data_IF_652184701144
#
_entry.id   IF_652184701144
#
_cell.length_a   1.000
_cell.length_b   1.000
_cell.length_c   1.000
_cell.angle_alpha   90.00
_cell.angle_beta   90.00
_cell.angle_gamma   90.00
#
_symmetry.space_group_name_H-M   'P 1'
#
loop_
_entity.id
_entity.type
_entity.pdbx_description
1 polymer ?
#
# COMPACT_ATOMS: atom_id res chain seq x y z
N UNK A 1 -4.75 11.63 -28.92
CA UNK A 1 -5.43 13.47 -28.96
C UNK A 1 -6.92 13.46 -28.90
N UNK A 2 -7.77 13.30 -28.03
CA UNK A 2 -8.99 13.52 -27.36
C UNK A 2 -8.53 15.04 -27.12
N UNK A 3 -9.94 15.88 -26.75
CA UNK A 3 -9.93 17.30 -26.25
C UNK A 3 -8.95 17.51 -25.19
N UNK A 4 -9.50 16.27 -23.89
CA UNK A 4 -8.98 16.64 -22.49
C UNK A 4 -7.02 16.85 -22.99
N UNK A 5 -7.32 15.13 -23.28
CA UNK A 5 -5.53 15.32 -23.17
C UNK A 5 -4.69 16.38 -23.71
N UNK A 6 -5.28 17.12 -24.56
CA UNK A 6 -5.14 18.47 -25.86
C UNK A 6 -4.91 19.45 -24.55
N UNK A 7 -5.92 19.92 -23.77
CA UNK A 7 -5.87 20.55 -22.54
C UNK A 7 -5.02 20.55 -21.75
N UNK A 8 -4.79 19.78 -21.21
CA UNK A 8 -3.61 19.37 -19.77
C UNK A 8 -2.65 19.14 -20.84
N UNK A 9 -1.81 19.29 -22.12
CA UNK A 9 -0.84 19.07 -22.87
C UNK A 9 -0.81 20.70 -22.88
N UNK A 10 -1.22 21.60 -24.11
CA UNK A 10 -1.23 22.88 -23.55
C UNK A 10 -1.01 23.40 -21.99
N UNK A 11 -2.12 23.16 -21.17
CA UNK A 11 -1.74 23.79 -19.89
C UNK A 11 -0.14 23.25 -19.39
N UNK A 12 0.12 22.09 -19.84
CA UNK A 12 2.00 21.49 -19.04
C UNK A 12 2.95 22.44 -19.92
N UNK A 13 2.11 22.96 -21.30
CA UNK A 13 3.23 23.84 -21.94
C UNK A 13 3.13 25.12 -21.92
N UNK A 14 1.99 25.82 -21.35
CA UNK A 14 1.84 27.06 -20.59
C UNK A 14 2.44 27.22 -19.48
N UNK A 15 3.16 26.66 -18.80
CA UNK A 15 3.85 26.46 -17.71
C UNK A 15 2.97 27.07 -16.03
N UNK A 16 2.34 26.33 -16.07
CA UNK A 16 0.89 26.79 -14.83
C UNK A 16 2.05 26.23 -13.57
N UNK A 17 2.35 26.81 -13.00
CA UNK A 17 3.92 26.28 -11.72
C UNK A 17 2.73 26.69 -10.52
N UNK A 18 1.96 25.92 -9.71
CA UNK A 18 1.67 26.27 -8.34
C UNK A 18 0.89 24.80 -8.41
N UNK A 19 0.73 23.95 -7.66
CA UNK A 19 1.42 24.25 -5.81
C UNK A 19 2.40 23.38 -5.32
N UNK A 20 2.45 23.15 -4.19
CA UNK A 20 3.24 22.36 -3.41
C UNK A 20 4.56 21.81 -4.02
N UNK A 21 5.60 22.08 -4.02
CA UNK A 21 7.17 21.88 -4.34
C UNK A 21 7.80 22.88 -3.29
N UNK A 22 7.07 23.64 -2.49
CA UNK A 22 7.42 23.35 -0.80
C UNK A 22 8.46 23.13 -0.14
N UNK A 23 7.06 21.88 -0.18
CA UNK A 23 6.90 21.45 1.42
C UNK A 23 8.33 20.18 1.53
N UNK A 24 8.49 19.52 0.15
CA UNK A 24 9.30 18.64 0.04
C UNK A 24 10.87 18.77 0.30
N UNK A 25 11.08 20.00 0.71
CA UNK A 25 12.26 20.55 1.46
C UNK A 25 12.39 20.10 2.68
N UNK A 26 11.12 20.29 3.71
CA UNK A 26 11.37 19.59 4.63
C UNK A 26 11.66 18.31 5.43
N UNK A 27 11.43 17.51 4.54
CA UNK A 27 11.55 16.22 4.32
C UNK A 27 12.58 15.59 4.25
N UNK A 28 14.00 16.52 3.75
CA UNK A 28 14.96 15.97 3.44
C UNK A 28 16.47 16.74 4.65
N UNK A 29 15.76 17.09 5.31
CA UNK A 29 16.61 18.09 6.29
C UNK A 29 17.51 17.32 7.79
N UNK A 30 16.91 16.14 8.01
CA UNK A 30 17.57 15.77 9.53
C UNK A 30 18.26 14.85 8.87
N UNK A 31 19.61 15.43 9.94
CA UNK A 31 20.64 14.08 9.48
C UNK A 31 20.49 13.17 10.45
N UNK A 32 20.92 11.83 10.21
CA UNK A 32 21.22 11.11 10.73
C UNK A 32 22.26 10.96 12.21
N UNK A 33 21.42 10.70 13.40
CA UNK A 33 22.40 10.64 14.53
C UNK A 33 23.40 9.58 15.02
N UNK A 34 24.63 10.63 14.46
CA UNK A 34 25.79 9.55 14.90
C UNK A 34 25.96 8.84 16.01
N UNK A 35 25.68 7.43 15.86
CA UNK A 35 25.67 6.30 17.29
C UNK A 35 27.25 6.27 17.61
N UNK A 36 27.05 6.72 19.03
CA UNK A 36 28.34 6.42 19.83
C UNK A 36 27.46 6.17 21.13
N UNK A 37 27.96 4.98 21.85
CA UNK A 37 27.24 4.76 23.24
C UNK A 37 27.54 5.28 24.74
N UNK A 38 26.63 4.47 25.60
CA UNK A 38 26.40 4.96 26.89
C UNK A 38 25.30 5.61 27.16
N UNK A 39 24.48 4.72 27.20
CA UNK A 39 23.57 4.98 28.95
C UNK A 39 22.67 5.96 29.54
N UNK A 40 21.34 5.89 29.21
CA UNK A 40 20.17 6.01 30.96
C UNK A 40 19.63 7.33 30.96
N UNK A 41 18.52 7.36 31.73
CA UNK A 41 17.78 8.52 32.38
C UNK A 41 16.76 9.49 31.46
N UNK A 42 15.29 9.34 31.37
CA UNK A 42 14.07 9.97 32.68
C UNK A 42 14.57 11.54 32.02
N UNK A 43 12.67 11.85 31.59
CA UNK A 43 12.52 12.83 32.34
C UNK A 43 12.18 13.76 30.77
N UNK A 44 11.39 14.95 30.64
CA UNK A 44 9.98 15.48 31.18
C UNK A 44 8.95 16.49 30.48
N UNK A 45 8.12 16.37 29.99
CA UNK A 45 7.27 17.51 29.84
C UNK A 45 7.09 18.05 28.22
N UNK A 46 6.47 19.68 27.79
CA UNK A 46 5.01 20.24 28.14
C UNK A 46 5.75 21.35 26.89
N UNK A 47 4.24 22.20 26.55
CA UNK A 47 2.93 22.09 26.23
C UNK A 47 2.27 22.60 25.19
N UNK A 48 1.08 22.22 24.64
CA UNK A 48 -0.08 23.03 23.76
C UNK A 48 0.45 24.24 22.91
N UNK A 49 -0.92 24.33 22.52
CA UNK A 49 -1.63 25.91 21.69
C UNK A 49 -0.89 25.56 20.37
N UNK A 50 -1.96 25.93 19.23
CA UNK A 50 -3.26 26.38 19.04
C UNK A 50 -3.37 27.94 18.22
N UNK A 51 -3.19 28.00 17.06
CA UNK A 51 -4.40 28.31 16.19
C UNK A 51 -4.42 28.51 14.78
N UNK A 52 -5.51 28.91 13.60
CA UNK A 52 -6.03 29.18 12.50
C UNK A 52 -5.76 31.26 12.17
N UNK A 53 -5.72 31.07 11.11
CA UNK A 53 -6.52 32.36 10.71
C UNK A 53 -6.79 32.40 9.12
N UNK A 54 -7.25 33.57 8.80
CA UNK A 54 -8.17 33.29 7.10
C UNK A 54 -7.34 34.28 6.05
N UNK A 55 -7.98 33.73 5.06
CA UNK A 55 -7.29 34.26 3.80
C UNK A 55 -7.78 35.40 3.40
N UNK A 56 -7.67 36.48 4.06
CA UNK A 56 -8.19 37.77 3.06
C UNK A 56 -6.97 39.02 2.67
N UNK A 57 -6.03 39.10 3.09
CA UNK A 57 -5.16 40.16 2.77
C UNK A 57 -4.10 40.12 1.32
N UNK A 58 -4.36 39.17 1.01
CA UNK A 58 -3.59 38.41 -0.29
C UNK A 58 -4.02 39.26 -1.72
N UNK A 59 -5.43 39.80 -1.54
CA UNK A 59 -5.78 40.31 -3.02
C UNK A 59 -6.07 42.13 -2.82
N UNK A 60 -4.84 42.54 -2.89
CA UNK A 60 -5.25 44.60 -2.87
C UNK A 60 -3.94 45.25 -3.24
N UNK A 61 -3.37 44.74 -4.55
CA UNK A 61 -2.19 45.27 -5.56
C UNK A 61 -2.57 44.92 -6.88
N UNK A 62 -3.73 44.95 -8.19
CA UNK A 62 -3.48 45.20 -9.45
C UNK A 62 -4.30 45.79 -10.03
N UNK A 63 -4.99 47.14 -9.14
CA UNK A 63 -5.44 47.79 -10.38
C UNK A 63 -5.12 49.43 -9.96
N UNK A 64 -4.25 50.38 -10.08
CA UNK A 64 -3.81 51.47 -10.20
C UNK A 64 -3.24 51.99 -11.81
N UNK A 65 -4.20 52.74 -12.72
CA UNK A 65 -3.40 53.77 -13.47
C UNK A 65 -2.68 52.97 -14.66
N UNK A 66 -3.34 52.98 -15.99
CA UNK A 66 -3.02 53.66 -17.36
C UNK A 66 -2.92 54.99 -17.04
N UNK A 67 -2.31 55.53 -17.88
CA UNK A 67 -2.02 56.08 -19.13
C UNK A 67 -1.20 57.28 -19.86
N UNK A 68 -1.64 57.39 -21.16
CA UNK A 68 -0.96 58.50 -22.21
C UNK A 68 0.33 59.02 -22.04
N UNK A 69 0.80 59.47 -23.29
CA UNK A 69 1.59 60.19 -24.40
C UNK A 69 2.84 60.96 -23.80
N UNK A 70 3.37 60.80 -24.98
CA UNK A 70 4.10 61.56 -26.09
C UNK A 70 5.37 62.76 -25.67
N UNK A 71 6.46 62.61 -26.13
CA UNK A 71 7.19 63.63 -26.75
C UNK A 71 8.48 62.70 -27.68
N UNK A 72 8.96 63.74 -28.46
CA UNK A 72 10.29 63.52 -29.71
C UNK A 72 11.25 64.78 -30.27
N UNK A 73 12.21 64.77 -30.10
CA UNK A 73 12.92 63.32 -30.48
C UNK A 73 14.41 63.68 -30.51
N UNK A 74 15.71 62.71 -31.13
CA UNK A 74 17.12 62.70 -30.89
C UNK A 74 18.13 62.94 -29.63
N UNK A 75 19.22 62.15 -29.24
CA UNK A 75 20.29 62.00 -30.41
C UNK A 75 20.59 60.41 -30.43
N UNK A 76 21.68 60.13 -31.09
CA UNK A 76 22.31 58.56 -31.68
C UNK A 76 23.09 58.03 -30.45
N UNK A 77 23.40 56.98 -30.81
CA UNK A 77 24.01 55.93 -30.27
C UNK A 77 24.62 55.34 -29.43
N UNK A 78 24.90 53.70 -29.26
CA UNK A 78 25.88 52.47 -28.12
C UNK A 78 24.81 52.95 -27.13
N UNK A 79 24.62 51.65 -26.45
CA UNK A 79 24.67 50.60 -26.00
C UNK A 79 23.38 49.60 -25.51
N UNK A 80 23.39 48.44 -26.90
CA UNK A 80 22.42 47.52 -26.00
C UNK A 80 22.97 46.55 -25.14
N UNK A 81 23.16 47.36 -23.74
CA UNK A 81 23.29 46.61 -22.73
C UNK A 81 22.16 45.75 -22.52
N UNK A 82 22.74 44.42 -21.44
CA UNK A 82 22.01 43.64 -21.15
C UNK A 82 21.54 43.65 -19.88
N UNK A 83 19.63 44.39 -20.12
CA UNK A 83 19.32 44.13 -18.59
C UNK A 83 18.98 42.41 -18.82
N UNK A 84 19.82 41.84 -17.54
CA UNK A 84 18.99 40.69 -17.27
C UNK A 84 18.37 40.56 -16.78
N UNK A 85 17.10 40.88 -17.07
CA UNK A 85 15.73 40.45 -16.42
C UNK A 85 16.17 38.75 -15.34
N UNK A 86 16.60 38.56 -14.92
CA UNK A 86 16.92 37.37 -13.92
C UNK A 86 15.65 36.98 -13.76
N UNK A 87 15.06 36.43 -14.60
CA UNK A 87 13.67 35.00 -14.49
C UNK A 87 14.55 34.50 -13.36
N UNK A 88 13.53 34.70 -11.96
CA UNK A 88 14.00 33.43 -11.27
C UNK A 88 13.56 32.47 -11.21
N UNK A 89 14.11 31.49 -12.30
CA UNK A 89 13.58 30.20 -12.47
C UNK A 89 14.12 29.53 -11.02
N UNK A 90 13.27 28.94 -10.30
CA UNK A 90 12.79 28.47 -9.20
C UNK A 90 14.05 27.06 -9.30
N UNK A 91 14.90 27.24 -8.50
CA UNK A 91 16.16 26.34 -8.48
C UNK A 91 15.47 25.17 -8.01
N UNK A 92 15.22 24.37 -9.38
CA UNK A 92 14.32 22.77 -8.90
C UNK A 92 15.01 22.55 -7.30
N UNK A 93 14.23 21.67 -6.92
CA UNK A 93 14.62 20.67 -5.28
C UNK A 93 15.74 19.81 -5.66
N UNK A 94 17.06 19.80 -5.11
CA UNK A 94 18.20 19.32 -5.31
C UNK A 94 17.68 17.91 -5.31
N UNK A 95 16.98 17.28 -4.39
CA UNK A 95 16.03 15.59 -4.21
C UNK A 95 15.95 15.51 -5.77
N UNK A 96 14.77 16.32 -6.37
CA UNK A 96 14.09 16.19 -7.61
C UNK A 96 14.94 15.92 -8.72
N UNK A 97 15.50 16.58 -8.51
CA UNK A 97 17.01 16.52 -9.80
C UNK A 97 18.00 15.75 -9.79
N UNK A 98 18.60 14.85 -8.10
CA UNK A 98 18.69 13.58 -8.01
C UNK A 98 17.84 12.22 -8.21
N UNK A 99 16.46 12.78 -8.03
CA UNK A 99 15.36 11.33 -8.84
C UNK A 99 15.57 11.54 -10.49
N UNK A 100 15.73 12.66 -11.27
CA UNK A 100 15.57 12.98 -12.83
C UNK A 100 17.47 11.94 -12.90
N UNK A 101 18.64 11.93 -12.21
CA UNK A 101 19.58 11.68 -12.31
C UNK A 101 19.25 10.37 -12.53
N UNK A 102 18.97 9.43 -11.34
CA UNK A 102 18.79 7.95 -10.97
C UNK A 102 17.70 7.36 -12.11
N UNK A 103 16.97 8.19 -12.29
CA UNK A 103 15.71 7.88 -13.72
C UNK A 103 16.24 7.87 -14.86
N UNK A 104 17.06 8.66 -14.96
CA UNK A 104 17.42 8.82 -16.38
C UNK A 104 18.88 7.70 -16.37
N UNK A 105 19.45 7.49 -15.54
CA UNK A 105 20.41 6.51 -15.48
C UNK A 105 19.93 5.16 -15.74
N UNK A 106 18.97 4.40 -14.82
CA UNK A 106 18.12 3.51 -14.92
C UNK A 106 17.58 3.27 -16.30
N UNK A 107 16.94 4.09 -16.63
CA UNK A 107 16.34 4.00 -17.86
C UNK A 107 17.23 4.29 -19.42
N UNK A 108 17.99 4.98 -19.37
CA UNK A 108 18.77 5.03 -20.17
C UNK A 108 18.22 5.97 -21.48
N UNK A 109 17.36 6.83 -20.73
CA UNK A 109 16.69 8.02 -21.75
C UNK A 109 16.14 9.06 -20.81
N UNK A 110 16.51 10.36 -20.89
CA UNK A 110 16.32 11.88 -20.09
C UNK A 110 14.71 12.06 -19.71
N UNK A 111 14.89 11.81 -18.54
CA UNK A 111 13.76 12.20 -17.10
C UNK A 111 13.06 13.09 -16.74
N UNK A 112 12.02 13.65 -17.11
CA UNK A 112 11.79 14.58 -16.20
C UNK A 112 10.67 14.71 -15.75
N UNK A 113 10.68 14.95 -14.05
CA UNK A 113 9.26 14.99 -13.28
C UNK A 113 8.83 15.95 -13.58
N UNK A 114 7.00 15.48 -13.75
CA UNK A 114 6.29 16.57 -14.02
C UNK A 114 5.35 16.89 -12.95
N UNK A 115 5.18 15.95 -11.81
CA UNK A 115 4.40 16.00 -10.47
C UNK A 115 4.42 15.55 -9.53
N UNK A 116 4.54 15.56 -8.33
CA UNK A 116 4.39 14.83 -6.82
C UNK A 116 2.79 14.52 -6.96
N UNK A 117 2.56 13.47 -6.06
CA UNK A 117 1.54 13.51 -5.16
C UNK A 117 1.75 12.75 -4.28
N UNK A 118 0.78 12.97 -2.82
CA UNK A 118 0.72 11.74 -2.01
C UNK A 118 -0.71 11.10 -2.43
N UNK A 119 0.08 9.66 -2.27
CA UNK A 119 -0.87 8.42 -2.14
C UNK A 119 -2.10 8.45 -1.12
N UNK A 120 -3.41 9.06 -0.84
CA UNK A 120 -3.60 8.74 0.31
C UNK A 120 -4.69 7.77 0.94
N UNK A 121 -4.24 6.68 0.11
CA UNK A 121 -4.66 5.22 0.69
C UNK A 121 -3.99 4.23 1.43
N UNK A 122 -2.54 4.71 1.56
CA UNK A 122 -1.28 3.73 2.00
C UNK A 122 -1.36 3.95 3.79
N UNK A 123 -0.60 3.03 3.76
CA UNK A 123 -0.69 2.89 5.46
C UNK A 123 1.15 3.26 5.84
N UNK A 124 1.62 3.04 4.92
CA UNK A 124 3.46 3.83 3.90
C UNK A 124 2.92 5.38 4.11
N UNK A 125 4.37 6.19 4.15
CA UNK A 125 4.08 7.17 3.63
C UNK A 125 4.55 7.18 2.22
N UNK A 126 3.56 7.35 1.19
CA UNK A 126 4.15 6.88 -0.43
C UNK A 126 3.88 8.27 -1.08
N UNK A 127 4.49 8.81 -1.90
CA UNK A 127 4.15 9.55 -2.99
C UNK A 127 4.33 8.90 -4.09
N UNK A 128 3.19 9.32 -5.26
CA UNK A 128 3.13 9.16 -6.64
C UNK A 128 4.25 10.07 -7.43
N UNK A 129 4.98 10.01 -8.20
CA UNK A 129 5.99 11.11 -8.91
C UNK A 129 5.08 10.81 -10.69
N UNK A 130 4.48 11.80 -11.17
CA UNK A 130 4.46 11.69 -12.91
C UNK A 130 5.79 11.81 -13.13
N UNK A 131 6.32 11.75 -14.40
CA UNK A 131 7.50 11.95 -15.07
C UNK A 131 7.35 11.51 -16.70
N UNK A 132 8.19 12.24 -17.48
CA UNK A 132 8.39 11.99 -18.80
C UNK A 132 9.18 11.59 -19.18
N UNK A 133 9.18 10.58 -19.56
CA UNK A 133 10.86 9.46 -19.95
C UNK A 133 10.91 9.96 -21.85
N UNK A 134 11.55 11.14 -22.06
CA UNK A 134 11.83 11.48 -23.45
C UNK A 134 10.56 12.23 -24.27
N UNK A 135 9.93 11.83 -24.75
CA UNK A 135 8.43 11.97 -25.31
C UNK A 135 7.12 11.29 -24.58
N UNK A 136 7.59 10.07 -23.82
CA UNK A 136 6.25 9.05 -23.47
C UNK A 136 6.23 9.69 -21.45
N UNK A 137 4.85 10.11 -21.25
CA UNK A 137 4.45 9.35 -19.99
C UNK A 137 4.74 8.35 -19.20
N UNK A 138 5.07 8.52 -18.11
CA UNK A 138 4.66 7.64 -16.84
C UNK A 138 4.68 7.97 -15.47
N UNK A 139 4.63 6.64 -15.02
CA UNK A 139 4.77 7.21 -13.22
C UNK A 139 6.11 6.05 -12.65
N UNK A 140 6.55 6.97 -11.37
CA UNK A 140 6.81 5.61 -10.08
C UNK A 140 6.64 6.00 -8.52
N UNK A 141 6.48 5.01 -7.72
CA UNK A 141 6.14 5.28 -6.62
C UNK A 141 7.49 5.73 -5.72
N UNK A 142 7.13 6.40 -4.71
CA UNK A 142 8.49 6.83 -3.86
C UNK A 142 8.08 6.52 -2.40
N UNK A 143 8.52 5.07 -1.80
CA UNK A 143 8.49 4.64 -0.65
C UNK A 143 8.85 6.28 0.68
N UNK A 144 8.68 5.99 1.73
CA UNK A 144 9.51 6.30 2.91
C UNK A 144 9.35 5.99 4.26
N UNK A 145 10.05 4.70 4.64
CA UNK A 145 9.83 4.54 5.70
C UNK A 145 11.34 4.43 7.08
N UNK A 146 11.17 3.88 8.10
CA UNK A 146 12.73 3.36 8.93
C UNK A 146 13.93 2.49 7.90
N UNK A 147 14.70 2.66 8.08
CA UNK A 147 15.99 2.04 7.08
C UNK A 147 15.89 0.51 6.62
N UNK A 148 15.90 0.39 7.76
CA UNK A 148 15.62 -1.27 8.12
C UNK A 148 14.44 -1.87 7.64
N UNK A 149 13.12 -1.44 7.35
CA UNK A 149 12.07 -1.65 6.86
C UNK A 149 12.26 -1.32 5.22
N UNK A 150 12.81 -0.36 4.96
CA UNK A 150 12.59 -0.14 3.87
C UNK A 150 14.00 -0.95 2.72
N UNK A 151 15.47 -1.36 3.99
CA UNK A 151 16.20 -2.67 3.54
C UNK A 151 15.33 -3.86 3.28
N UNK A 152 13.97 -4.40 3.64
CA UNK A 152 13.78 -5.35 3.83
C UNK A 152 12.61 -5.24 2.51
N UNK A 153 12.06 -4.31 2.32
CA UNK A 153 11.02 -3.91 1.34
C UNK A 153 11.94 -4.14 0.01
N UNK A 154 13.65 -3.59 -0.29
CA UNK A 154 14.25 -3.49 -1.10
C UNK A 154 14.55 -4.59 -1.64
N UNK A 155 15.26 -5.30 -0.78
CA UNK A 155 15.36 -7.12 -1.06
C UNK A 155 14.67 -8.12 -1.02
N UNK A 156 13.73 -8.06 -0.58
CA UNK A 156 12.32 -8.79 -1.00
C UNK A 156 11.83 -8.47 -2.42
N UNK A 157 11.63 -7.07 -2.91
CA UNK A 157 11.21 -6.67 -3.96
C UNK A 157 12.44 -7.17 -5.01
N UNK A 158 13.32 -6.90 -5.01
CA UNK A 158 14.45 -7.29 -6.37
C UNK A 158 13.94 -8.65 -5.93
N UNK A 159 14.13 -9.47 -5.38
CA UNK A 159 14.30 -10.69 -5.59
C UNK A 159 13.09 -11.60 -5.97
N UNK A 160 11.92 -10.69 -6.03
CA UNK A 160 10.64 -11.09 -5.91
C UNK A 160 10.19 -10.80 -7.64
N UNK A 161 10.79 -9.83 -8.17
CA UNK A 161 10.91 -9.57 -9.01
C UNK A 161 11.74 -10.60 -10.31
N UNK A 162 13.15 -10.55 -9.63
CA UNK A 162 13.99 -11.52 -10.38
C UNK A 162 13.38 -12.76 -10.27
N UNK A 163 12.33 -13.32 -9.69
CA UNK A 163 11.59 -14.42 -9.99
C UNK A 163 10.32 -14.18 -10.96
N UNK A 164 10.24 -13.33 -11.62
CA UNK A 164 8.90 -12.62 -12.43
C UNK A 164 7.82 -12.38 -11.48
N UNK A 165 7.96 -12.17 -9.96
CA UNK A 165 6.65 -11.93 -9.82
C UNK A 165 6.47 -10.44 -9.93
N UNK A 166 4.67 -10.31 -10.33
CA UNK A 166 4.71 -8.86 -10.41
C UNK A 166 4.69 -7.99 -9.37
N UNK A 167 5.71 -7.13 -9.32
CA UNK A 167 5.99 -6.18 -8.38
C UNK A 167 6.69 -4.77 -8.77
N UNK A 168 6.81 -4.03 -8.03
CA UNK A 168 7.59 -2.68 -8.04
C UNK A 168 8.80 -3.62 -8.29
N UNK A 169 9.67 -3.52 -9.36
CA UNK A 169 10.89 -3.71 -9.43
C UNK A 169 11.54 -2.41 -8.97
N UNK A 170 12.71 -2.37 -7.64
CA UNK A 170 13.74 -1.12 -7.49
C UNK A 170 14.23 -0.88 -8.05
N UNK A 171 14.12 0.43 -8.65
CA UNK A 171 15.13 1.20 -9.23
C UNK A 171 16.63 1.53 -8.55
N UNK A 172 17.58 1.82 -9.50
CA UNK A 172 19.02 1.74 -8.87
C UNK A 172 19.41 1.02 -7.57
N UNK A 173 18.84 -0.08 -7.52
CA UNK A 173 18.99 -0.56 -5.96
C UNK A 173 19.57 -2.42 -6.37
N UNK A 174 20.61 -2.65 -5.71
CA UNK A 174 21.53 -4.30 -6.09
C UNK A 174 21.87 -4.63 -4.27
N UNK A 175 21.35 -5.52 -4.12
CA UNK A 175 21.81 -6.14 -2.63
C UNK A 175 22.91 -6.85 -2.85
N UNK A 176 24.01 -6.64 -3.71
CA UNK A 176 25.09 -7.07 -3.80
C UNK A 176 26.32 -5.28 -3.66
N UNK A 177 25.36 -4.67 -3.97
CA UNK A 177 25.99 -3.15 -3.58
C UNK A 177 25.85 -2.25 -2.64
N UNK A 178 26.97 -1.85 -1.97
CA UNK A 178 27.16 -0.76 -0.89
C UNK A 178 25.69 0.23 -0.92
N UNK A 179 24.77 0.11 0.08
CA UNK A 179 23.73 0.88 0.08
C UNK A 179 23.85 2.32 0.47
N UNK A 180 23.83 2.95 -0.63
CA UNK A 180 24.08 4.46 -0.54
C UNK A 180 22.83 4.88 -0.56
N UNK A 181 23.16 5.25 1.28
CA UNK A 181 22.08 6.05 1.82
C UNK A 181 21.23 7.93 1.19
N UNK A 182 22.32 8.00 0.03
CA UNK A 182 21.93 9.10 -0.68
C UNK A 182 20.95 8.35 -1.91
N UNK A 183 20.72 7.22 -2.09
CA UNK A 183 19.62 6.71 -3.16
C UNK A 183 18.26 6.96 -1.88
N UNK A 184 18.68 6.70 -0.86
CA UNK A 184 17.55 7.14 0.59
C UNK A 184 17.50 8.35 0.75
N UNK A 185 17.80 9.24 -0.31
CA UNK A 185 17.34 10.72 -0.65
C UNK A 185 15.52 10.61 -1.16
N UNK A 186 15.45 9.36 -1.59
CA UNK A 186 13.68 9.19 -2.49
C UNK A 186 13.49 8.46 -1.02
N UNK A 187 14.45 8.16 0.37
CA UNK A 187 13.06 7.42 0.86
C UNK A 187 12.38 5.85 0.62
N UNK A 188 12.75 5.50 -0.45
CA UNK A 188 11.68 4.56 -0.85
C UNK A 188 12.41 3.77 -2.06
N UNK A 189 11.65 2.24 -2.21
CA UNK A 189 11.74 1.65 -3.51
C UNK A 189 10.63 2.52 -4.30
N UNK A 190 11.75 2.64 -5.54
CA UNK A 190 11.47 2.84 -6.55
C UNK A 190 10.73 2.12 -7.18
N UNK A 191 8.86 2.24 -7.40
CA UNK A 191 8.23 1.63 -8.19
C UNK A 191 8.10 1.87 -9.50
N UNK A 192 8.29 1.23 -10.34
CA UNK A 192 7.90 1.31 -12.12
C UNK A 192 6.76 0.96 -12.10
N UNK A 193 5.67 1.85 -12.37
CA UNK A 193 3.79 1.29 -12.80
C UNK A 193 3.47 0.20 -12.22
N UNK A 194 3.54 0.24 -10.99
CA UNK A 194 2.00 0.22 -10.48
C UNK A 194 0.86 0.97 -11.17
N UNK A 195 -0.38 0.09 -11.37
CA UNK A 195 -1.34 0.79 -12.15
C UNK A 195 -2.28 1.24 -11.07
N UNK A 196 -3.18 1.63 -11.11
CA UNK A 196 -4.46 1.78 -10.50
C UNK A 196 -4.75 0.80 -8.80
N UNK A 197 -4.94 1.28 -7.77
CA UNK A 197 -4.92 0.69 -6.52
C UNK A 197 -6.18 -0.54 -6.36
N UNK A 198 -6.36 -2.19 -6.53
CA UNK A 198 -7.39 -2.55 -6.53
C UNK A 198 -8.81 -2.43 -6.05
N UNK A 199 -8.83 -1.40 -5.25
CA UNK A 199 -10.00 -1.20 -4.18
C UNK A 199 -10.64 -0.21 -5.11
N UNK A 200 -9.65 1.00 -5.75
CA UNK A 200 -10.53 2.13 -6.99
C UNK A 200 -10.77 1.19 -8.46
N UNK A 201 -10.01 0.35 -8.41
CA UNK A 201 -10.66 -0.80 -9.81
C UNK A 201 -12.12 -1.37 -9.40
N UNK A 202 -12.51 -1.75 -8.38
CA UNK A 202 -13.72 -2.09 -7.74
C UNK A 202 -14.71 -1.38 -7.92
N UNK A 203 -14.40 -0.31 -7.47
CA UNK A 203 -15.62 1.36 -7.69
C UNK A 203 -15.55 1.46 -9.12
N UNK A 204 -14.45 1.66 -10.28
CA UNK A 204 -14.66 1.68 -11.39
C UNK A 204 -15.93 0.69 -11.90
N UNK A 205 -16.05 -0.72 -11.58
CA UNK A 205 -16.56 -1.87 -12.03
C UNK A 205 -17.90 -2.17 -10.98
N UNK A 206 -18.30 -0.87 -10.39
CA UNK A 206 -19.50 -1.15 -9.57
C UNK A 206 -20.99 -2.07 -10.90
N UNK A 207 -20.98 -1.48 -11.79
CA UNK A 207 -21.56 -2.26 -13.10
C UNK A 207 -21.41 -3.45 -13.68
N UNK A 208 -20.55 -4.10 -13.11
CA UNK A 208 -19.61 -5.20 -14.23
C UNK A 208 -19.19 -6.66 -13.10
N UNK A 209 -20.23 -6.65 -12.14
CA UNK A 209 -20.06 -7.99 -11.30
C UNK A 209 -19.53 -9.16 -11.55
N UNK A 210 -19.31 -9.44 -13.15
CA UNK A 210 -18.48 -11.01 -13.25
C UNK A 210 -17.31 -10.16 -14.00
N UNK A 211 -16.84 -8.89 -13.75
CA UNK A 211 -15.52 -8.59 -13.96
C UNK A 211 -14.55 -8.47 -12.65
N UNK A 212 -15.73 -8.45 -11.67
CA UNK A 212 -15.32 -8.10 -10.35
C UNK A 212 -14.68 -9.53 -10.01
N UNK A 213 -15.41 -10.56 -9.99
CA UNK A 213 -15.02 -12.10 -9.82
C UNK A 213 -14.02 -12.25 -10.91
N UNK A 214 -13.40 -12.05 -12.00
CA UNK A 214 -12.64 -12.05 -13.39
C UNK A 214 -11.17 -11.45 -12.53
N UNK A 215 -11.44 -10.24 -12.06
CA UNK A 215 -10.30 -9.60 -11.38
C UNK A 215 -9.51 -10.17 -10.05
N UNK A 216 -10.40 -10.88 -9.18
CA UNK A 216 -10.19 -11.69 -7.96
C UNK A 216 -9.14 -12.75 -8.81
N UNK A 217 -9.80 -13.41 -9.67
CA UNK A 217 -9.01 -14.84 -10.10
C UNK A 217 -7.63 -14.75 -10.91
N UNK A 218 -7.48 -13.55 -11.58
CA UNK A 218 -6.25 -12.74 -11.91
C UNK A 218 -5.31 -12.52 -10.31
N UNK A 219 -5.75 -11.85 -9.15
CA UNK A 219 -5.11 -12.06 -8.12
C UNK A 219 -4.57 -13.28 -7.76
N UNK A 220 -5.55 -14.59 -7.38
CA UNK A 220 -5.62 -15.44 -7.32
C UNK A 220 -4.07 -16.08 -8.15
N UNK A 221 -4.52 -16.03 -9.48
CA UNK A 221 -2.99 -16.61 -9.91
C UNK A 221 -1.31 -15.53 -9.72
N UNK A 222 -1.99 -14.15 -9.56
CA UNK A 222 -0.87 -13.57 -8.88
C UNK A 222 0.10 -14.12 -7.60
N UNK A 223 -0.94 -14.41 -6.28
CA UNK A 223 -0.82 -15.13 -5.27
C UNK A 223 0.08 -16.69 -5.46
N UNK A 224 -0.26 -17.23 -6.29
CA UNK A 224 0.55 -18.40 -6.64
C UNK A 224 1.47 -18.46 -7.01
N UNK A 225 2.18 -17.13 -8.18
CA UNK A 225 3.41 -17.01 -8.58
C UNK A 225 4.43 -16.19 -7.51
N UNK A 226 3.68 -15.12 -6.55
CA UNK A 226 4.50 -14.48 -5.46
C UNK A 226 5.02 -15.96 -4.12
N UNK A 227 4.25 -16.64 -3.68
CA UNK A 227 4.47 -17.89 -3.18
C UNK A 227 5.33 -18.67 -3.94
N UNK A 228 5.46 -19.04 -5.06
CA UNK A 228 6.59 -20.09 -5.72
C UNK A 228 8.04 -18.89 -5.90
N UNK A 229 7.99 -18.02 -6.16
CA UNK A 229 8.94 -16.53 -6.14
C UNK A 229 9.41 -16.53 -5.21
N UNK A 230 9.02 -16.17 -4.12
CA UNK A 230 9.57 -16.19 -2.49
C UNK A 230 10.33 -16.95 -1.98
N UNK A 231 9.79 -18.40 -2.38
CA UNK A 231 9.83 -19.71 -1.90
C UNK A 231 10.96 -20.32 -2.75
N UNK A 232 11.39 -20.21 -3.87
CA UNK A 232 12.55 -19.99 -4.75
C UNK A 232 13.99 -19.57 -4.22
N UNK A 233 13.53 -17.98 -3.75
CA UNK A 233 14.01 -16.77 -3.58
C UNK A 233 14.90 -16.90 -1.85
N UNK A 234 13.82 -17.98 -1.03
CA UNK A 234 14.05 -18.33 0.53
C UNK A 234 15.38 -18.25 0.87
N UNK A 235 16.70 -19.00 0.29
CA UNK A 235 17.99 -18.67 0.73
C UNK A 235 18.72 -17.61 0.54
N UNK A 236 18.30 -17.26 -1.18
CA UNK A 236 18.69 -15.81 -1.15
C UNK A 236 18.16 -14.28 -0.26
N UNK A 237 17.08 -14.80 0.22
CA UNK A 237 16.64 -13.74 1.04
C UNK A 237 17.42 -13.80 2.70
N UNK A 238 17.12 -14.92 3.48
CA UNK A 238 18.31 -15.29 4.26
C UNK A 238 19.89 -15.00 4.61
N UNK A 239 20.56 -15.45 3.00
CA UNK A 239 21.62 -15.18 2.64
C UNK A 239 21.69 -13.33 2.77
N UNK A 240 20.89 -12.46 2.57
CA UNK A 240 20.53 -10.88 2.67
C UNK A 240 19.79 -10.72 4.32
N UNK A 241 19.80 -11.75 5.25
CA UNK A 241 19.84 -10.97 6.44
C UNK A 241 17.87 -10.95 6.23
N UNK A 242 17.41 -11.32 5.79
CA UNK A 242 16.15 -10.98 5.50
C UNK A 242 14.95 -12.25 5.90
N UNK A 243 15.19 -12.22 6.85
CA UNK A 243 14.32 -13.52 7.83
C UNK A 243 13.15 -13.68 7.22
N UNK A 244 11.86 -14.57 7.26
CA UNK A 244 10.58 -14.82 7.02
C UNK A 244 10.31 -15.90 8.45
N UNK A 245 10.15 -15.17 9.23
CA UNK A 245 9.74 -15.79 10.53
C UNK A 245 8.31 -16.60 10.60
N UNK A 246 8.49 -17.76 11.53
CA UNK A 246 7.42 -18.53 11.83
C UNK A 246 5.94 -17.62 12.11
N UNK A 247 5.19 -17.52 11.49
CA UNK A 247 3.40 -16.87 11.59
C UNK A 247 2.79 -17.62 12.92
N UNK A 248 2.55 -16.78 13.89
CA UNK A 248 1.92 -17.48 14.85
C UNK A 248 0.81 -16.13 15.29
N UNK A 249 -0.35 -16.76 15.27
CA UNK A 249 -1.48 -16.00 15.41
C UNK A 249 -1.72 -15.37 16.39
N UNK A 250 -1.27 -16.17 17.65
CA UNK A 250 -0.92 -15.86 19.12
C UNK A 250 -0.21 -14.21 19.13
N UNK A 251 0.72 -14.23 18.82
CA UNK A 251 1.93 -13.25 18.25
C UNK A 251 1.13 -12.02 17.05
N UNK A 252 -0.21 -12.35 16.62
CA UNK A 252 -0.47 -10.98 15.88
C UNK A 252 -1.56 -10.79 16.25
N UNK A 253 -2.20 -11.11 17.54
CA UNK A 253 -2.95 -11.24 18.10
C UNK A 253 -2.39 -10.10 19.69
N UNK A 254 -1.26 -10.58 19.91
CA UNK A 254 -0.70 -9.92 21.19
C UNK A 254 -0.31 -8.12 20.29
N UNK A 255 -0.09 -8.17 18.93
CA UNK A 255 0.63 -6.84 18.31
C UNK A 255 -0.72 -6.20 18.16
N UNK A 256 -1.99 -6.83 17.49
CA UNK A 256 -2.99 -5.93 17.56
C UNK A 256 -3.69 -5.49 18.20
N UNK A 257 -3.78 -6.26 19.42
CA UNK A 257 -4.88 -6.42 20.16
C UNK A 257 -4.48 -6.28 21.64
N UNK A 258 -3.22 -6.85 22.10
CA UNK A 258 -2.35 -6.51 23.21
C UNK A 258 -2.42 -5.05 23.73
N UNK A 259 -2.43 -4.10 22.52
CA UNK A 259 -2.05 -2.40 23.07
C UNK A 259 -3.61 -1.91 23.31
N UNK A 260 -4.68 -2.65 22.13
CA UNK A 260 -6.02 -1.98 22.57
C UNK A 260 -7.04 -2.72 23.41
N UNK A 261 -6.18 -3.82 24.45
CA UNK A 261 -6.59 -4.39 25.16
C UNK A 261 -6.20 -4.19 26.31
N UNK A 262 -5.36 -3.36 26.95
CA UNK A 262 -4.36 -2.85 28.44
C UNK A 262 -3.76 -3.85 28.52
N UNK A 263 -3.00 -5.09 28.07
CA UNK A 263 -2.83 -5.98 28.44
C UNK A 263 -2.98 -7.59 28.76
N UNK A 264 -4.70 -7.67 28.40
CA UNK A 264 -5.21 -9.09 28.99
C UNK A 264 -4.68 -10.47 27.98
N UNK A 265 -3.69 -10.62 28.05
CA UNK A 265 -2.85 -11.71 27.43
C UNK A 265 -3.43 -12.98 27.84
N UNK A 266 -3.51 -13.36 28.95
CA UNK A 266 -4.08 -14.41 29.41
C UNK A 266 -5.81 -14.17 28.77
N UNK A 267 -6.59 -13.75 28.17
CA UNK A 267 -7.55 -14.20 27.19
C UNK A 267 -7.13 -14.17 26.25
N UNK A 268 -6.10 -13.75 25.50
CA UNK A 268 -5.63 -13.67 23.85
C UNK A 268 -4.84 -14.68 23.56
N UNK A 269 -4.35 -15.50 24.76
CA UNK A 269 -3.42 -16.77 24.42
C UNK A 269 -4.74 -17.93 24.56
N UNK A 270 -5.62 -17.97 25.17
CA UNK A 270 -7.17 -18.58 25.05
C UNK A 270 -7.58 -18.51 23.67
N UNK A 271 -7.69 -17.62 23.73
CA UNK A 271 -8.58 -17.25 22.07
C UNK A 271 -7.62 -18.08 20.82
N UNK A 272 -6.31 -17.45 21.38
CA UNK A 272 -5.75 -18.06 19.78
C UNK A 272 -5.33 -19.59 20.27
N UNK A 273 -5.18 -20.23 21.33
CA UNK A 273 -5.61 -21.83 21.65
C UNK A 273 -6.95 -22.01 20.99
N UNK A 274 -7.74 -21.45 21.26
CA UNK A 274 -9.44 -21.92 20.75
C UNK A 274 -9.25 -22.02 19.45
N UNK A 275 -8.94 -21.06 18.74
CA UNK A 275 -8.75 -20.88 17.23
C UNK A 275 -8.04 -21.56 16.36
N UNK A 276 -6.51 -22.45 17.27
CA UNK A 276 -5.38 -23.10 16.82
C UNK A 276 -5.67 -23.66 15.44
N UNK A 277 -5.23 -23.45 14.58
CA UNK A 277 -5.02 -24.27 13.23
C UNK A 277 -4.14 -24.85 12.85
N UNK A 278 -3.64 -26.31 12.84
CA UNK A 278 -2.64 -26.39 13.01
C UNK A 278 -2.12 -26.79 11.04
N UNK A 279 -1.18 -25.61 10.67
CA UNK A 279 -0.80 -25.59 9.23
C UNK A 279 0.03 -26.86 8.91
N UNK A 280 -0.15 -27.39 7.79
CA UNK A 280 0.62 -28.99 7.31
C UNK A 280 1.37 -28.50 6.54
N UNK A 281 1.50 -26.90 5.48
CA UNK A 281 2.87 -26.58 4.64
C UNK A 281 3.04 -25.71 4.84
N UNK A 282 4.11 -25.05 4.82
CA UNK A 282 5.16 -24.06 5.23
C UNK A 282 5.35 -23.26 3.73
N UNK A 283 5.19 -22.25 3.49
CA UNK A 283 5.83 -21.06 2.45
C UNK A 283 5.95 -20.06 2.80
N UNK A 284 6.92 -19.05 2.16
CA UNK A 284 7.27 -17.68 2.14
C UNK A 284 5.84 -17.08 1.57
N UNK A 285 5.29 -16.35 2.63
CA UNK A 285 3.62 -16.02 2.35
C UNK A 285 4.63 -14.04 2.39
N UNK A 286 3.28 -13.26 1.39
CA UNK A 286 3.35 -12.05 1.72
C UNK A 286 3.49 -11.34 3.19
N UNK A 287 2.06 -11.56 3.94
CA UNK A 287 1.87 -11.53 5.55
C UNK A 287 0.59 -10.09 5.62
N UNK A 288 0.62 -9.35 4.49
CA UNK A 288 -0.50 -8.73 4.59
C UNK A 288 -0.97 -8.43 3.08
N UNK A 289 -2.09 -8.87 3.06
CA UNK A 289 -2.46 -8.87 0.99
C UNK A 289 -4.37 -8.53 0.97
N UNK A 290 -4.41 -7.34 1.84
CA UNK A 290 -5.42 -6.51 1.60
C UNK A 290 -5.43 -6.12 0.02
N UNK A 291 -6.86 -4.97 -0.02
CA UNK A 291 -6.93 -4.40 -1.35
C UNK A 291 -6.35 -3.55 -1.61
N UNK A 292 -5.49 -2.80 -0.45
CA UNK A 292 -4.53 -1.86 -0.74
C UNK A 292 -3.45 -2.09 -1.02
N UNK A 293 -2.66 -3.53 -1.31
CA UNK A 293 -1.38 -4.01 -1.05
C UNK A 293 -1.52 -4.77 -2.64
N UNK A 294 -2.58 -4.91 -3.34
CA UNK A 294 -2.53 -5.52 -4.50
C UNK A 294 -3.27 -4.06 -5.46
N UNK A 295 -2.26 -4.31 -6.27
CA UNK A 295 -2.19 -2.97 -7.75
C UNK A 295 -2.35 -3.62 -9.07
N UNK A 296 -3.12 -2.76 -9.94
CA UNK A 296 -3.20 -3.52 -11.51
C UNK A 296 -1.75 -2.76 -11.84
N UNK A 297 -1.61 -4.14 -13.39
CA UNK A 297 -1.09 -3.80 -14.03
C UNK A 297 -0.90 -2.71 -15.61
N UNK A 298 0.03 -1.92 -15.96
CA UNK A 298 -0.75 -1.56 -17.31
C UNK A 298 0.42 -1.82 -18.66
N UNK A 299 -0.12 -2.00 -19.32
CA UNK A 299 0.34 -2.13 -20.51
C UNK A 299 0.30 -0.65 -21.27
N UNK A 300 1.96 -1.01 -21.95
CA UNK A 300 2.23 -0.08 -23.01
C UNK A 300 1.62 -0.05 -24.25
N UNK A 301 0.50 0.23 -24.89
CA UNK A 301 -0.03 -0.14 -25.80
C UNK A 301 0.38 1.03 -26.74
N UNK A 302 1.40 1.00 -27.97
CA UNK A 302 2.35 2.00 -28.72
C UNK A 302 0.66 3.09 -29.35
N UNK A 303 0.15 3.32 -29.26
CA UNK A 303 -0.88 3.86 -30.03
C UNK A 303 -1.90 4.69 -29.05
N UNK A 304 -2.00 4.23 -27.86
CA UNK A 304 -3.04 4.45 -26.81
C UNK A 304 -3.00 4.93 -25.37
N UNK A 305 -1.93 5.03 -24.97
CA UNK A 305 -0.70 4.85 -23.90
C UNK A 305 -0.76 4.02 -23.02
N UNK A 306 -0.54 3.97 -21.74
CA UNK A 306 -0.38 3.02 -20.68
C UNK A 306 -2.56 2.71 -20.33
N UNK A 307 -2.84 1.50 -20.44
CA UNK A 307 -3.81 0.86 -20.55
C UNK A 307 -3.87 0.08 -18.91
N UNK A 308 -4.58 0.16 -18.32
CA UNK A 308 -5.03 -0.80 -16.65
C UNK A 308 -5.14 -1.99 -17.38
N UNK A 309 -4.42 -3.18 -17.02
CA UNK A 309 -5.41 -4.59 -17.00
C UNK A 309 -6.23 -4.63 -15.83
N UNK A 310 -6.85 -5.17 -16.24
CA UNK A 310 -7.98 -5.64 -15.36
C UNK A 310 -7.83 -7.27 -14.87
N UNK A 311 -6.57 -8.12 -15.41
CA UNK A 311 -6.92 -9.64 -15.07
C UNK A 311 -4.70 -9.48 -14.99
N UNK A 312 -4.37 -8.49 -14.63
CA UNK A 312 -2.95 -8.78 -14.59
C UNK A 312 -2.68 -7.83 -13.19
N UNK A 313 -2.20 -8.04 -11.89
CA UNK A 313 -1.91 -7.54 -10.49
C UNK A 313 -0.61 -7.79 -10.23
N UNK A 314 -0.04 -6.55 -9.96
CA UNK A 314 1.34 -6.66 -8.67
C UNK A 314 0.99 -6.44 -7.23
N UNK A 315 1.91 -7.34 -6.76
CA UNK A 315 1.85 -6.99 -5.42
C UNK A 315 2.89 -6.48 -4.74
N UNK A 316 2.80 -5.45 -3.47
CA UNK A 316 3.74 -4.09 -2.77
C UNK A 316 3.24 -4.52 -1.61
N UNK A 317 4.38 -3.84 -0.65
CA UNK A 317 4.51 -3.87 0.85
C UNK A 317 4.55 -4.69 1.68
N UNK A 318 5.77 -5.52 1.53
CA UNK A 318 6.84 -5.92 1.66
C UNK A 318 6.87 -6.85 3.29
N UNK A 319 6.53 -5.73 3.90
CA UNK A 319 7.44 -5.51 5.52
C UNK A 319 6.87 -7.00 6.46
N UNK A 320 5.81 -7.77 5.88
CA UNK A 320 5.06 -8.81 6.90
C UNK A 320 5.38 -9.84 6.45
N UNK A 321 6.29 -10.45 5.27
CA UNK A 321 6.21 -11.41 4.79
C UNK A 321 6.92 -12.48 6.07
N UNK A 322 6.65 -13.85 5.97
CA UNK A 322 6.35 -14.72 7.28
C UNK A 322 6.30 -16.13 6.04
N UNK A 323 7.22 -17.02 7.18
CA UNK A 323 6.68 -18.48 6.91
C UNK A 323 5.65 -19.13 7.44
N UNK A 324 4.18 -19.19 6.55
CA UNK A 324 3.37 -19.79 6.65
C UNK A 324 2.58 -20.83 5.87
N UNK A 325 1.13 -20.78 6.10
CA UNK A 325 0.66 -21.96 5.21
C UNK A 325 0.25 -21.18 4.42
N UNK A 326 0.36 -21.58 2.90
CA UNK A 326 -0.43 -20.07 1.72
C UNK A 326 -1.66 -19.90 1.93
N UNK A 327 -2.64 -20.75 2.87
CA UNK A 327 -4.18 -20.22 2.85
C UNK A 327 -4.16 -19.13 3.31
N UNK A 328 -3.51 -18.48 3.82
CA UNK A 328 -2.94 -17.62 4.88
C UNK A 328 -3.50 -16.06 4.25
N UNK A 329 -2.47 -15.88 2.98
CA UNK A 329 -2.73 -14.81 2.24
C UNK A 329 -3.35 -15.16 1.11
N UNK A 330 -4.22 -16.10 0.73
CA UNK A 330 -5.39 -16.36 0.18
C UNK A 330 -6.61 -16.10 0.83
N UNK A 331 -6.82 -16.60 2.08
CA UNK A 331 -8.31 -15.92 3.40
C UNK A 331 -8.08 -14.51 3.08
N UNK A 332 -6.78 -13.54 3.12
CA UNK A 332 -6.70 -12.87 3.55
C UNK A 332 -7.21 -11.75 2.49
N UNK A 333 -6.63 -11.56 0.99
CA UNK A 333 -7.16 -11.34 0.28
C UNK A 333 -8.51 -11.09 0.26
N UNK A 334 -9.13 -12.27 0.11
CA UNK A 334 -10.80 -12.77 0.01
C UNK A 334 -11.20 -11.83 1.08
N UNK A 335 -11.10 -12.14 2.47
CA UNK A 335 -11.99 -11.19 3.35
C UNK A 335 -11.81 -10.00 2.82
N UNK A 336 -10.74 -9.59 2.71
CA UNK A 336 -10.71 -7.98 2.46
C UNK A 336 -11.67 -7.42 0.85
N UNK A 337 -11.11 -8.58 -0.07
CA UNK A 337 -12.11 -8.59 -1.48
C UNK A 337 -13.33 -8.61 -1.36
N UNK A 338 -14.52 -9.48 -0.31
CA UNK A 338 -15.51 -9.70 -0.10
C UNK A 338 -16.27 -8.74 0.41
N UNK A 339 -15.12 -7.90 1.41
CA UNK A 339 -15.69 -6.96 2.21
C UNK A 339 -15.90 -5.12 0.98
N UNK A 340 -14.67 -5.07 0.35
CA UNK A 340 -14.76 -3.89 -0.32
C UNK A 340 -15.46 -4.01 -1.56
N UNK A 341 -15.77 -5.31 -2.61
CA UNK A 341 -17.17 -5.84 -2.97
C UNK A 341 -18.35 -5.30 -2.57
N UNK A 342 -18.85 -5.79 -1.13
CA UNK A 342 -20.32 -6.22 -1.11
C UNK A 342 -20.25 -4.19 -0.46
N UNK A 343 -19.51 -3.76 -0.41
CA UNK A 343 -19.20 -2.22 0.21
C UNK A 343 -20.63 -1.33 -1.27
N UNK A 344 -19.99 -2.32 -2.51
CA UNK A 344 -20.16 -1.58 -3.92
C UNK A 344 -21.36 -2.57 -4.70
N UNK A 345 -21.05 -3.78 -4.42
CA UNK A 345 -22.54 -4.39 -4.99
C UNK A 345 -22.60 -5.49 -3.77
N UNK A 346 -23.92 -4.90 -3.02
CA UNK A 346 -24.29 -5.76 -1.59
C UNK A 346 -24.80 -7.15 -1.98
N UNK A 347 -24.99 -7.47 -3.10
CA UNK A 347 -25.41 -8.77 -3.51
C UNK A 347 -24.89 -9.40 -3.94
N UNK A 348 -23.10 -9.45 -3.85
CA UNK A 348 -22.23 -10.44 -4.03
C UNK A 348 -22.09 -11.93 -3.24
N UNK A 349 -22.62 -12.77 -4.33
CA UNK A 349 -22.69 -14.11 -4.02
C UNK A 349 -20.37 -14.39 -4.00
N UNK A 350 -20.26 -14.93 -2.95
CA UNK A 350 -19.20 -15.83 -2.85
C UNK A 350 -18.36 -16.47 -3.95
N UNK A 351 -17.98 -16.67 -4.83
CA UNK A 351 -17.34 -17.48 -5.35
C UNK A 351 -15.75 -18.68 -4.90
N UNK A 352 -15.87 -18.69 -3.72
CA UNK A 352 -14.85 -18.63 -2.93
C UNK A 352 -14.09 -20.09 -3.69
N UNK A 353 -15.22 -21.16 -4.05
CA UNK A 353 -13.82 -22.28 -4.20
C UNK A 353 -13.55 -22.38 -5.68
N UNK A 354 -14.20 -21.41 -6.57
CA UNK A 354 -13.55 -20.86 -8.22
C UNK A 354 -11.86 -20.15 -7.56
N UNK A 355 -12.07 -19.44 -6.69
CA UNK A 355 -11.19 -18.40 -6.31
C UNK A 355 -10.16 -19.72 -6.08
N UNK A 356 -10.13 -20.61 -4.82
CA UNK A 356 -9.18 -21.53 -4.31
C UNK A 356 -8.75 -22.39 -5.51
N UNK A 357 -9.52 -22.72 -6.81
CA UNK A 357 -9.58 -23.94 -7.84
C UNK A 357 -8.52 -22.84 -8.79
N UNK A 358 -8.47 -21.61 -8.81
CA UNK A 358 -7.55 -20.80 -9.64
C UNK A 358 -6.11 -20.63 -9.01
N UNK A 359 -6.14 -20.29 -8.06
CA UNK A 359 -4.78 -20.69 -7.20
C UNK A 359 -4.32 -22.22 -6.88
N UNK A 360 -4.92 -22.81 -7.11
CA UNK A 360 -4.57 -24.14 -7.01
C UNK A 360 -3.82 -24.81 -8.34
N UNK A 361 -4.77 -24.55 -9.46
CA UNK A 361 -4.15 -24.26 -10.97
C UNK A 361 -2.83 -23.69 -11.18
N UNK A 362 -2.87 -22.49 -11.02
CA UNK A 362 -1.57 -21.40 -11.26
C UNK A 362 -0.30 -22.07 -10.12
N UNK A 363 -0.93 -22.78 -8.71
CA UNK A 363 0.42 -23.09 -7.88
C UNK A 363 0.48 -24.22 -8.68
N UNK A 364 -0.07 -25.45 -9.37
CA UNK A 364 0.78 -26.32 -10.06
C UNK A 364 1.19 -26.19 -11.25
N UNK A 365 1.26 -25.69 -12.17
CA UNK A 365 1.94 -24.99 -13.06
C UNK A 365 3.31 -24.31 -12.52
N UNK A 366 2.86 -23.47 -11.45
CA UNK A 366 4.56 -22.02 -11.31
C UNK A 366 5.31 -23.56 -10.37
N UNK A 367 4.76 -24.76 -9.86
CA UNK A 367 5.27 -25.56 -8.57
C UNK A 367 5.98 -26.97 -9.14
N UNK A 368 5.11 -27.26 -10.26
CA UNK A 368 5.44 -28.62 -10.43
C UNK A 368 4.55 -29.68 -9.65
N UNK A 369 3.99 -29.33 -8.22
CA UNK A 369 3.58 -29.55 -7.17
C UNK A 369 1.93 -29.33 -7.20
N UNK A 370 0.55 -30.16 -6.99
CA UNK A 370 -0.47 -30.03 -6.32
C UNK A 370 -0.81 -29.46 -5.04
N UNK A 371 -1.24 -28.20 -5.51
CA UNK A 371 -1.96 -27.69 -4.02
C UNK A 371 -2.68 -28.37 -3.57
N UNK A 372 -2.44 -29.03 -2.67
CA UNK A 372 -3.65 -29.65 -1.56
C UNK A 372 -4.57 -28.73 -1.14
N UNK A 373 -5.82 -28.46 -1.55
CA UNK A 373 -6.96 -27.71 -1.46
C UNK A 373 -7.16 -28.08 -0.02
N UNK A 374 -6.82 -26.86 1.21
CA UNK A 374 -6.98 -26.88 2.54
C UNK A 374 -8.76 -28.01 2.62
N UNK A 375 -8.57 -28.27 4.11
CA UNK A 375 -9.94 -28.63 4.82
C UNK A 375 -11.00 -27.59 5.13
N UNK A 376 -11.85 -27.97 4.55
CA UNK A 376 -13.05 -26.90 5.19
C UNK A 376 -13.23 -26.72 6.55
N UNK A 377 -12.83 -27.05 7.15
CA UNK A 377 -12.37 -26.66 9.23
C UNK A 377 -10.88 -25.92 9.08
N UNK A 378 -10.20 -26.22 7.96
CA UNK A 378 -8.76 -25.09 8.38
C UNK A 378 -9.35 -24.28 7.70
N UNK A 379 -10.28 -23.87 6.50
CA UNK A 379 -10.58 -22.59 5.91
C UNK A 379 -10.80 -21.91 6.55
N UNK A 380 -11.77 -22.50 7.58
CA UNK A 380 -12.91 -21.77 8.20
C UNK A 380 -12.37 -21.21 9.63
N UNK A 381 -11.14 -21.75 10.02
CA UNK A 381 -10.57 -21.38 11.15
C UNK A 381 -9.46 -20.20 10.82
N UNK A 382 -9.25 -20.17 9.38
CA UNK A 382 -8.06 -18.98 9.25
C UNK A 382 -9.04 -17.66 8.49
N UNK A 383 -10.35 -17.66 8.65
CA UNK A 383 -11.52 -16.73 8.26
C UNK A 383 -10.96 -15.96 9.73
N UNK A 384 -12.18 -16.83 10.26
CA UNK A 384 -12.30 -16.51 11.75
C UNK A 384 -10.88 -15.72 11.91
N UNK A 385 -9.88 -16.63 11.84
CA UNK A 385 -8.28 -15.65 12.69
C UNK A 385 -8.20 -14.55 11.84
N UNK A 386 -8.79 -13.87 10.90
CA UNK A 386 -8.28 -12.87 9.50
C UNK A 386 -9.24 -11.67 10.14
N UNK A 387 -10.61 -11.88 10.42
CA UNK A 387 -11.83 -11.36 10.90
C UNK A 387 -11.61 -10.74 12.05
N UNK A 388 -10.88 -11.87 13.58
CA UNK A 388 -10.69 -11.42 14.63
C UNK A 388 -9.71 -10.21 14.59
N UNK A 389 -8.90 -10.38 13.77
CA UNK A 389 -7.45 -9.39 13.51
C UNK A 389 -7.94 -8.02 12.89
N UNK A 390 -9.08 -8.09 12.02
CA UNK A 390 -9.97 -6.91 11.26
C UNK A 390 -10.82 -6.40 12.17
N UNK A 391 -11.24 -7.23 13.17
CA UNK A 391 -12.25 -6.28 14.08
C UNK A 391 -11.44 -5.12 14.94
N UNK A 392 -10.33 -5.03 14.68
CA UNK A 392 -9.27 -4.26 15.88
C UNK A 392 -8.71 -3.20 15.21
N UNK A 393 -8.80 -2.81 13.57
CA UNK A 393 -7.31 -2.38 13.19
C UNK A 393 -7.16 -1.00 13.72
N UNK A 394 -5.92 -0.94 14.15
CA UNK A 394 -6.13 0.55 14.96
C UNK A 394 -5.01 1.57 14.35
N UNK A 395 -5.25 1.46 13.10
CA UNK A 395 -4.95 2.32 12.41
C UNK A 395 -6.21 3.74 11.54
N UNK A 396 -7.19 3.13 12.25
CA UNK A 396 -8.41 3.69 11.62
C UNK A 396 -8.53 4.30 12.97
N UNK A 397 -9.46 6.00 12.56
CA UNK A 397 -9.72 7.05 13.40
C UNK A 397 -10.75 7.38 13.54
N UNK A 398 -11.40 7.31 12.28
CA UNK A 398 -13.47 7.43 12.26
C UNK A 398 -13.65 6.71 12.76
N UNK A 399 -14.41 7.08 13.86
CA UNK A 399 -15.61 6.11 14.66
C UNK A 399 -16.97 5.64 14.19
N UNK A 400 -16.78 6.03 12.87
CA UNK A 400 -18.33 5.56 11.87
C UNK A 400 -17.91 4.37 11.31
N UNK A 401 -16.64 4.27 10.00
CA UNK A 401 -16.00 3.59 9.29
C UNK A 401 -15.37 2.18 10.63
N UNK A 402 -15.14 2.90 11.62
CA UNK A 402 -14.42 1.74 12.90
C UNK A 402 -15.55 1.06 13.41
N UNK A 403 -16.67 1.32 13.40
CA UNK A 403 -18.24 0.50 13.95
C UNK A 403 -18.77 -0.06 13.01
N UNK A 404 -18.46 0.22 11.53
CA UNK A 404 -18.89 -0.83 10.19
C UNK A 404 -18.42 -1.77 9.88
N UNK A 405 -16.66 -1.62 9.84
CA UNK A 405 -15.49 -2.51 9.93
C UNK A 405 -15.87 -3.28 10.78
N UNK A 406 -15.95 -3.09 12.44
CA UNK A 406 -16.26 -4.38 13.02
C UNK A 406 -17.55 -4.86 13.12
N UNK A 407 -19.13 -4.26 12.89
CA UNK A 407 -20.14 -4.71 12.82
C UNK A 407 -20.20 -6.17 11.80
N UNK A 408 -19.08 -5.54 10.62
CA UNK A 408 -18.90 -6.55 9.44
C UNK A 408 -18.21 -7.80 9.68
N UNK A 409 -17.08 -7.53 10.74
CA UNK A 409 -16.28 -8.36 10.62
C UNK A 409 -16.88 -9.37 12.20
N UNK A 410 -17.64 -9.09 13.03
CA UNK A 410 -18.32 -9.69 14.10
C UNK A 410 -19.47 -10.66 13.56
N UNK A 411 -20.49 -9.88 12.11
CA UNK A 411 -21.31 -11.20 11.53
C UNK A 411 -20.74 -12.02 11.05
N UNK A 412 -19.08 -11.70 10.26
CA UNK A 412 -18.86 -12.96 9.45
C UNK A 412 -18.16 -13.93 10.67
N UNK A 413 -17.49 -13.36 11.76
CA UNK A 413 -17.10 -14.23 12.85
C UNK A 413 -18.28 -15.32 13.08
N UNK A 414 -19.48 -14.41 13.60
CA UNK A 414 -21.02 -15.50 14.06
C UNK A 414 -20.96 -16.51 13.36
N UNK A 415 -21.45 -16.18 11.25
CA UNK A 415 -21.61 -16.97 10.75
C UNK A 415 -19.88 -18.02 10.29
N UNK A 416 -18.87 -17.63 10.12
CA UNK A 416 -17.90 -18.32 10.67
C UNK A 416 -17.79 -19.82 11.64
N UNK A 417 -17.82 -19.09 12.85
CA UNK A 417 -17.71 -20.16 13.72
C UNK A 417 -19.37 -20.84 13.91
N UNK A 418 -20.06 -20.36 13.45
CA UNK A 418 -21.50 -21.59 13.59
C UNK A 418 -21.32 -22.19 12.54
N UNK A 419 -20.77 -22.53 10.86
CA UNK A 419 -20.42 -23.36 10.24
C UNK A 419 -19.51 -24.58 11.20
N UNK A 420 -18.10 -23.63 11.72
CA UNK A 420 -17.23 -24.35 12.32
C UNK A 420 -17.71 -25.12 13.59
N UNK A 421 -18.98 -25.16 14.17
CA UNK A 421 -19.44 -25.90 15.10
C UNK A 421 -20.03 -27.28 15.09
N UNK A 422 -19.68 -27.10 13.58
CA UNK A 422 -20.08 -29.18 13.06
C UNK A 422 -18.84 -30.03 13.13
N UNK A 423 -17.58 -29.13 12.76
CA UNK A 423 -16.10 -29.69 12.93
C UNK A 423 -15.43 -29.69 14.56
N UNK A 424 -15.72 -28.94 15.17
CA UNK A 424 -15.40 -28.80 16.61
C UNK A 424 -16.21 -28.35 17.72
N UNK A 425 -17.11 -28.44 18.14
CA UNK A 425 -18.37 -27.74 19.25
C UNK A 425 -17.51 -27.45 20.24
N UNK A 426 -16.58 -27.58 20.62
CA UNK A 426 -15.70 -27.23 21.93
C UNK A 426 -14.66 -26.25 21.93
N UNK A 427 -13.99 -26.12 20.65
CA UNK A 427 -13.03 -24.79 20.23
C UNK A 427 -14.17 -24.08 20.04
N UNK A 428 -14.90 -24.11 19.09
CA UNK A 428 -16.43 -23.11 19.28
C UNK A 428 -16.72 -22.61 20.17
N UNK A 429 -17.30 -22.90 21.09
CA UNK A 429 -17.66 -22.51 22.27
C UNK A 429 -16.78 -22.06 23.49
N UNK A 430 -15.79 -22.47 23.40
CA UNK A 430 -14.96 -21.57 24.20
C UNK A 430 -14.46 -20.18 23.05
N UNK A 431 -14.34 -19.99 22.08
CA UNK A 431 -14.39 -18.92 20.70
C UNK A 431 -15.00 -18.30 21.13
N UNK A 432 -16.30 -18.73 21.39
CA UNK A 432 -17.69 -17.85 21.03
C UNK A 432 -17.91 -16.67 22.29
N UNK A 433 -17.22 -17.79 23.49
CA UNK A 433 -17.02 -17.23 25.10
C UNK A 433 -16.76 -16.18 25.14
N UNK A 434 -15.24 -16.35 24.82
CA UNK A 434 -13.76 -15.25 25.01
C UNK A 434 -14.09 -14.24 24.37
N UNK A 435 -14.81 -14.23 22.77
CA UNK A 435 -14.82 -13.34 21.64
C UNK A 435 -16.12 -12.64 22.09
N UNK A 436 -17.22 -13.01 22.62
CA UNK A 436 -18.63 -12.43 23.18
C UNK A 436 -18.34 -11.69 24.60
N UNK A 437 -17.49 -12.00 25.13
CA UNK A 437 -16.72 -11.05 26.58
C UNK A 437 -15.80 -10.07 26.22
N UNK A 438 -14.95 -10.06 25.04
CA UNK A 438 -14.21 -8.97 24.84
C UNK A 438 -15.46 -8.03 23.73
N UNK A 439 -16.19 -8.58 23.25
CA UNK A 439 -17.32 -7.60 22.17
C UNK A 439 -18.20 -6.81 23.44
N UNK A 440 -18.48 -7.27 24.31
CA UNK A 440 -19.63 -7.28 24.96
C UNK A 440 -19.59 -5.43 25.53
N UNK A 441 -18.38 -4.69 25.72
CA UNK A 441 -18.44 -3.09 26.16
C UNK A 441 -18.98 -2.67 24.57
N UNK A 442 -18.72 -2.78 23.48
CA UNK A 442 -19.48 -2.22 22.15
C UNK A 442 -21.00 -2.38 21.50
N UNK A 443 -21.40 -1.59 21.86
CA UNK A 443 -23.33 -1.85 22.03
C UNK A 443 -23.90 -1.94 20.71
N UNK A 444 -22.59 -1.45 19.66
CA UNK A 444 -23.37 -1.91 18.32
C UNK A 444 -22.99 -3.36 17.64
N UNK A 445 -22.49 -3.73 18.28
CA UNK A 445 -21.50 -5.61 18.28
C UNK A 445 -23.33 -6.18 18.98
N UNK A 446 -23.72 -5.78 19.41
CA UNK A 446 -25.28 -6.75 20.64
C UNK A 446 -25.69 -7.97 19.63
N UNK A 447 -25.77 -7.54 18.38
CA UNK A 447 -26.84 -8.26 17.19
C UNK A 447 -25.84 -9.32 16.79
N UNK A 448 -24.69 -9.36 16.60
CA UNK A 448 -23.45 -10.19 16.28
C UNK A 448 -23.19 -11.29 16.79
N UNK A 449 -23.43 -10.58 18.52
CA UNK A 449 -22.92 -11.61 20.09
C UNK A 449 -23.91 -12.40 20.15
N UNK A 450 -24.98 -11.75 20.48
CA UNK A 450 -26.60 -12.50 20.10
C UNK A 450 -26.39 -13.40 19.06
N UNK A 451 -26.08 -13.53 17.89
CA UNK A 451 -25.78 -14.29 16.82
C UNK A 451 -24.61 -15.18 17.24
N UNK A 452 -23.47 -14.97 17.68
CA UNK A 452 -22.36 -15.83 18.16
C UNK A 452 -23.22 -17.05 19.05
N UNK A 453 -23.83 -16.54 20.03
CA UNK A 453 -24.39 -17.71 21.24
C UNK A 453 -25.56 -18.33 20.84
N UNK A 454 -26.30 -18.33 19.63
CA UNK A 454 -27.17 -18.94 18.96
C UNK A 454 -27.01 -20.58 18.21
#
# INVERSE_FOLDING_TARGET
MGVIERIEFERLRAGEYQESISDFRSYFTHPLPRTRGHTFTSMEREMDAEKSMDVEELFAASEALEDTRSMKPDTEVRKLGSLHVASAVAKKPDAITLLEQVLTAEYHIPVRVTRIRDLPQTRKKVKEVCILKGNALGRVWVLHDDPKVLYKELVVSYFASREHVPTGKPLAFSPDAPFKADIGILGGSVIEHAGDAYTELLQRLERAPDVMLKTALGVASTLALCHAGLQKSKKSLSDYGIDAPRYSFEHALHETLGRTLNGEHARLERLAHALYCPARSYMINHGDVHTGNIVTMTAQNGSTGPETLIDQFGIIDWSDICTAHPIRDIVDFWVHHVRAVRSIFPRYEEAWDIFIAEYGRASKERTGNEFRSPRVDELILHRVQRDVLELFDPARTDPQDIADKARYHAWAIAQNLQAYRAFNPQCTSAAVEILADMLAPFDYLKEPIQRMKA
#
